data_IF_188270183523
#
_entry.id   IF_188270183523
#
_cell.length_a   1.000
_cell.length_b   1.000
_cell.length_c   1.000
_cell.angle_alpha   90.00
_cell.angle_beta   90.00
_cell.angle_gamma   90.00
#
_symmetry.space_group_name_H-M   'P 1'
#
loop_
_entity.id
_entity.type
_entity.pdbx_description
1 polymer ?
#
# COMPACT_ATOMS: atom_id res chain seq x y z
N UNK A 1 -15.71 -19.31 -11.91
CA UNK A 1 -15.06 -18.36 -12.77
C UNK A 1 -15.39 -16.93 -11.99
N UNK A 2 -14.12 -16.33 -11.08
CA UNK A 2 -14.46 -15.37 -10.69
C UNK A 2 -13.29 -14.14 -10.75
N UNK A 3 -13.93 -12.93 -11.53
CA UNK A 3 -12.46 -12.12 -11.84
C UNK A 3 -11.92 -11.73 -10.70
N UNK A 4 -11.84 -11.95 -9.35
CA UNK A 4 -11.04 -12.43 -8.34
C UNK A 4 -9.94 -12.57 -8.20
N UNK A 5 -10.34 -14.11 -8.87
CA UNK A 5 -9.09 -15.30 -9.18
C UNK A 5 -7.71 -14.85 -9.80
N UNK A 6 -8.70 -13.86 -11.28
CA UNK A 6 -7.77 -13.72 -12.40
C UNK A 6 -6.55 -12.53 -11.69
N UNK A 7 -7.41 -11.52 -10.76
CA UNK A 7 -6.42 -10.27 -10.02
C UNK A 7 -5.47 -11.33 -8.94
N UNK A 8 -6.10 -11.48 -8.22
CA UNK A 8 -5.02 -13.19 -7.42
C UNK A 8 -3.46 -13.67 -8.57
N UNK A 9 -3.99 -14.04 -9.62
CA UNK A 9 -2.83 -14.51 -10.31
C UNK A 9 -2.00 -13.03 -10.84
N UNK A 10 -2.81 -12.09 -11.37
CA UNK A 10 -2.17 -11.09 -11.76
C UNK A 10 -1.44 -10.95 -10.48
N UNK A 11 -1.45 -10.74 -8.95
CA UNK A 11 -0.56 -10.36 -7.96
C UNK A 11 1.05 -11.57 -7.81
N UNK A 12 -0.10 -12.60 -8.20
CA UNK A 12 1.40 -13.53 -8.27
C UNK A 12 2.73 -13.66 -9.01
N UNK A 13 2.10 -13.15 -10.03
CA UNK A 13 2.66 -12.87 -11.20
C UNK A 13 4.03 -11.50 -11.25
N UNK A 14 2.94 -10.45 -10.68
CA UNK A 14 3.92 -8.97 -10.73
C UNK A 14 4.16 -8.10 -9.25
N UNK A 15 4.27 -9.11 -8.15
CA UNK A 15 4.60 -8.68 -6.67
C UNK A 15 6.27 -9.15 -6.96
N UNK A 16 6.93 -7.97 -6.71
CA UNK A 16 8.23 -8.30 -6.39
C UNK A 16 8.86 -7.85 -7.95
N UNK A 17 8.43 -7.57 -9.08
CA UNK A 17 8.72 -7.14 -10.14
C UNK A 17 9.09 -5.47 -9.79
N UNK A 18 10.79 -5.30 -10.67
CA UNK A 18 10.43 -3.51 -10.76
C UNK A 18 9.45 -3.03 -11.32
N UNK A 19 8.95 -1.50 -10.43
CA UNK A 19 8.25 -0.68 -11.46
C UNK A 19 8.86 -0.32 -12.88
N UNK A 20 8.00 0.11 -13.77
CA UNK A 20 8.60 1.07 -14.79
C UNK A 20 9.20 2.42 -14.49
N UNK A 21 9.69 3.09 -15.18
CA UNK A 21 9.76 5.00 -14.51
C UNK A 21 8.69 5.08 -14.74
N UNK A 22 8.17 6.01 -13.85
CA UNK A 22 6.86 6.70 -13.29
C UNK A 22 5.90 5.69 -13.16
N UNK A 23 5.60 4.43 -12.81
CA UNK A 23 4.58 3.64 -12.59
C UNK A 23 4.96 3.35 -10.61
N UNK A 24 4.03 3.12 -10.03
CA UNK A 24 4.05 2.68 -8.60
C UNK A 24 3.98 1.14 -8.61
N UNK A 25 5.01 0.59 -8.05
CA UNK A 25 5.03 -0.81 -7.59
C UNK A 25 4.24 -1.57 -7.32
N UNK A 26 3.87 -2.84 -6.71
CA UNK A 26 2.93 -3.79 -6.55
C UNK A 26 3.05 -3.80 -5.31
N UNK A 27 2.27 -3.89 -4.49
CA UNK A 27 2.60 -3.59 -2.85
C UNK A 27 2.63 -5.41 -2.78
N UNK A 28 3.70 -5.33 -1.55
CA UNK A 28 3.42 -6.45 -0.75
C UNK A 28 2.30 -6.35 0.13
N UNK A 29 2.03 -7.82 0.45
CA UNK A 29 0.59 -8.49 1.60
C UNK A 29 1.40 -7.39 2.79
N UNK A 30 0.13 -6.75 3.54
CA UNK A 30 0.83 -5.97 4.86
C UNK A 30 1.88 -5.05 4.42
N UNK A 31 1.52 -4.26 3.38
CA UNK A 31 2.17 -3.04 3.23
C UNK A 31 1.13 -1.50 3.09
N UNK A 32 1.71 -0.81 3.31
CA UNK A 32 0.97 0.36 2.16
C UNK A 32 2.01 1.79 2.25
N UNK A 33 2.05 2.65 1.49
CA UNK A 33 2.63 3.80 1.62
C UNK A 33 2.16 4.91 2.14
N UNK A 34 3.21 5.46 2.35
CA UNK A 34 2.91 6.85 3.02
C UNK A 34 4.07 7.69 2.44
N UNK A 35 3.79 8.99 2.95
CA UNK A 35 4.73 9.93 2.38
C UNK A 35 5.69 10.68 3.77
N UNK A 36 6.80 10.30 3.34
CA UNK A 36 7.70 10.49 4.13
C UNK A 36 8.25 12.33 4.30
N UNK A 37 8.61 12.75 5.81
CA UNK A 37 9.20 14.38 5.74
C UNK A 37 10.37 13.97 6.14
N UNK A 38 10.80 12.97 6.84
CA UNK A 38 11.94 13.11 7.95
C UNK A 38 12.55 11.72 7.32
N UNK A 39 13.92 11.69 6.95
CA UNK A 39 14.51 10.15 6.94
C UNK A 39 15.85 10.43 8.33
N UNK A 40 15.77 9.43 8.83
CA UNK A 40 16.63 9.17 10.03
C UNK A 40 17.75 8.27 9.39
N UNK A 41 19.04 8.41 9.74
CA UNK A 41 20.45 7.43 9.29
C UNK A 41 20.73 6.98 10.58
N UNK A 42 20.66 6.08 10.89
CA UNK A 42 21.24 4.98 12.38
C UNK A 42 22.35 3.39 11.65
N UNK A 43 23.19 3.55 12.77
CA UNK A 43 23.99 2.03 11.96
C UNK A 43 23.17 1.25 12.99
N UNK A 44 23.67 -0.06 12.35
CA UNK A 44 23.04 -1.04 12.84
C UNK A 44 22.90 -1.38 14.33
N UNK A 45 23.36 -0.92 15.26
CA UNK A 45 23.43 -1.06 16.81
C UNK A 45 22.72 -0.16 16.88
N UNK A 46 22.00 0.99 16.10
CA UNK A 46 20.51 1.89 16.58
C UNK A 46 21.19 3.43 17.13
N UNK A 47 22.73 3.45 16.93
CA UNK A 47 23.16 4.86 17.32
C UNK A 47 22.96 5.73 16.06
N UNK A 48 22.21 7.19 16.39
CA UNK A 48 22.24 8.27 15.56
C UNK A 48 23.72 8.71 14.76
N UNK A 49 23.20 8.35 13.23
CA UNK A 49 24.19 8.78 12.32
C UNK A 49 23.78 10.39 11.60
N UNK A 50 22.84 10.98 11.37
CA UNK A 50 22.21 11.77 10.93
C UNK A 50 20.50 11.88 9.97
N UNK A 51 20.65 13.14 10.17
CA UNK A 51 18.51 12.91 9.78
C UNK A 51 18.28 14.34 8.82
N UNK A 52 17.92 13.80 7.68
CA UNK A 52 17.72 14.74 6.72
C UNK A 52 16.41 15.22 6.44
N UNK A 53 15.94 15.93 5.38
CA UNK A 53 14.50 16.06 4.80
C UNK A 53 14.22 15.58 3.78
N UNK A 54 13.16 15.02 3.38
CA UNK A 54 13.12 14.45 2.11
C UNK A 54 12.13 14.83 1.05
N UNK A 55 12.69 15.15 0.08
CA UNK A 55 11.97 15.79 -0.91
C UNK A 55 10.78 15.46 -1.63
N UNK A 56 9.84 16.28 -2.21
CA UNK A 56 8.29 15.19 -2.41
C UNK A 56 8.58 14.38 -3.55
N UNK A 57 9.20 14.41 -5.03
CA UNK A 57 9.32 13.30 -5.61
C UNK A 57 9.80 12.55 -5.01
N UNK A 58 10.51 11.44 -3.44
CA UNK A 58 11.04 10.81 -3.41
C UNK A 58 10.60 10.38 -1.93
N UNK A 59 9.61 11.10 -1.36
CA UNK A 59 9.24 10.81 -0.16
C UNK A 59 8.08 9.63 -0.33
N UNK A 60 7.50 8.89 -1.54
CA UNK A 60 6.80 7.53 -1.05
C UNK A 60 7.73 6.44 -0.55
N UNK A 61 7.49 6.36 0.27
CA UNK A 61 8.13 4.69 1.17
C UNK A 61 6.48 4.18 1.60
N UNK A 62 7.29 2.51 1.29
CA UNK A 62 6.90 1.54 1.09
C UNK A 62 6.61 1.11 3.16
N UNK A 63 5.95 1.10 3.85
CA UNK A 63 6.02 0.43 5.22
C UNK A 63 4.99 -0.46 5.48
N UNK A 64 5.61 -1.36 6.25
CA UNK A 64 4.47 -2.19 7.72
C UNK A 64 3.73 -1.97 7.79
N UNK A 65 2.47 -2.91 7.61
CA UNK A 65 1.11 -2.58 7.59
C UNK A 65 -0.19 -3.44 8.30
N UNK A 66 -0.05 -3.34 9.26
CA UNK A 66 -0.90 -4.35 10.27
C UNK A 66 -2.29 -4.75 9.12
N UNK A 67 -2.96 -3.69 8.82
CA UNK A 67 -4.59 -3.73 8.34
C UNK A 67 -5.44 -3.47 9.64
N UNK A 68 -4.88 -3.08 10.40
CA UNK A 68 -5.85 -2.31 11.56
C UNK A 68 -6.53 -1.02 11.37
N UNK A 69 -7.70 -1.13 11.04
CA UNK A 69 -8.46 0.18 11.16
C UNK A 69 -7.75 1.39 12.25
N UNK A 70 -7.07 2.49 11.54
CA UNK A 70 -6.37 3.48 12.27
C UNK A 70 -7.44 4.80 12.86
N UNK A 71 -8.84 4.06 13.85
CA UNK A 71 -9.67 5.27 14.28
C UNK A 71 -9.64 4.88 15.61
N UNK A 72 -10.36 5.96 16.20
CA UNK A 72 -10.51 6.28 17.91
C UNK A 72 -9.63 7.06 18.52
N UNK A 73 -9.56 7.47 19.59
CA UNK A 73 -8.95 8.31 20.33
C UNK A 73 -7.53 8.04 20.44
N UNK A 74 -7.15 6.40 20.53
CA UNK A 74 -5.74 6.16 20.47
C UNK A 74 -5.69 5.08 19.11
N UNK A 75 -5.60 5.58 17.94
CA UNK A 75 -4.98 4.83 16.86
C UNK A 75 -3.97 3.69 17.04
N UNK A 76 -3.80 2.43 16.25
CA UNK A 76 -2.50 2.29 16.51
C UNK A 76 -1.68 2.49 15.55
N UNK A 77 -0.46 2.36 16.16
CA UNK A 77 1.31 2.86 15.29
C UNK A 77 0.95 1.75 14.20
N UNK A 78 1.97 2.30 12.84
CA UNK A 78 2.56 1.13 12.24
C UNK A 78 3.80 1.10 12.98
N UNK A 79 4.00 -0.09 12.57
CA UNK A 79 5.07 -1.18 13.06
C UNK A 79 6.55 -0.72 13.27
N UNK A 80 7.02 0.39 12.07
CA UNK A 80 8.31 0.29 11.70
C UNK A 80 8.47 1.63 11.21
N UNK A 81 7.82 2.60 10.57
CA UNK A 81 7.70 3.70 10.32
C UNK A 81 6.21 4.70 10.63
N UNK A 82 6.52 5.70 11.18
CA UNK A 82 5.33 6.47 11.50
C UNK A 82 5.55 8.04 11.79
N UNK A 83 4.66 8.84 12.32
CA UNK A 83 4.57 9.83 12.78
C UNK A 83 5.54 10.49 13.79
N UNK A 84 6.14 11.57 14.19
CA UNK A 84 6.51 11.53 15.08
C UNK A 84 6.11 11.49 16.63
N UNK A 85 4.85 11.97 16.66
CA UNK A 85 3.89 11.29 17.75
C UNK A 85 4.04 10.10 18.18
N UNK A 86 4.34 9.39 17.38
CA UNK A 86 4.85 7.54 17.49
C UNK A 86 6.12 7.50 17.85
N UNK A 87 6.90 7.74 17.23
CA UNK A 87 8.27 7.34 16.74
C UNK A 87 9.41 8.21 18.29
N UNK A 88 8.95 9.18 18.38
CA UNK A 88 9.26 10.15 19.11
C UNK A 88 9.14 10.53 20.82
N UNK A 89 9.60 9.84 21.88
CA UNK A 89 9.63 10.14 23.08
C UNK A 89 9.83 10.76 23.82
N UNK A 90 10.70 11.87 23.46
CA UNK A 90 10.71 13.07 23.68
C UNK A 90 9.48 13.86 23.29
N UNK A 91 9.03 13.51 22.41
CA UNK A 91 7.96 14.52 21.45
C UNK A 91 7.16 15.98 22.86
N UNK A 92 6.56 14.83 23.55
CA UNK A 92 6.11 16.00 24.59
C UNK A 92 7.13 16.86 25.38
N UNK A 93 8.35 16.78 25.47
CA UNK A 93 8.94 18.02 25.75
C UNK A 93 9.63 18.99 25.13
N UNK A 94 9.32 18.44 23.82
CA UNK A 94 9.46 19.84 22.61
C UNK A 94 7.77 20.28 22.02
N UNK A 95 6.70 19.67 21.94
CA UNK A 95 5.69 20.22 21.42
C UNK A 95 5.06 21.68 22.23
N UNK A 96 4.72 22.39 21.45
CA UNK A 96 3.77 23.66 21.46
C UNK A 96 2.34 23.33 22.08
N UNK A 97 1.96 23.96 23.64
CA UNK A 97 0.84 24.04 24.16
C UNK A 97 -0.59 24.06 23.02
N UNK A 98 -0.37 24.09 21.68
CA UNK A 98 -1.60 23.80 20.33
C UNK A 98 -1.38 22.35 20.45
N UNK A 99 -0.72 21.71 20.10
CA UNK A 99 -0.55 20.44 20.15
C UNK A 99 -1.05 19.22 21.32
N UNK A 100 -1.47 18.86 21.38
CA UNK A 100 -2.13 17.53 22.33
C UNK A 100 -1.05 16.67 22.33
N UNK A 101 -0.65 16.60 23.50
CA UNK A 101 -0.08 15.42 24.13
C UNK A 101 -0.73 13.65 23.79
N UNK A 102 0.91 13.54 24.04
CA UNK A 102 0.27 11.70 23.26
C UNK A 102 1.00 10.92 23.96
N UNK A 103 1.13 10.77 25.30
CA UNK A 103 1.50 10.21 26.37
C UNK A 103 1.60 8.14 26.27
N UNK A 104 0.45 8.09 25.47
CA UNK A 104 0.33 6.37 25.04
C UNK A 104 1.09 6.42 23.81
N UNK A 105 1.21 7.59 22.89
CA UNK A 105 1.36 6.70 21.37
C UNK A 105 2.90 6.17 21.01
N UNK A 106 3.54 6.98 21.82
CA UNK A 106 5.38 5.80 21.63
C UNK A 106 5.42 4.86 22.63
N UNK A 107 4.63 4.50 24.06
CA UNK A 107 5.08 2.91 24.47
C UNK A 107 4.11 2.19 23.60
N UNK A 108 3.06 2.67 23.09
CA UNK A 108 2.29 1.48 22.59
C UNK A 108 3.46 1.70 21.15
N UNK A 109 3.74 2.24 20.00
CA UNK A 109 4.76 2.20 19.82
C UNK A 109 5.64 1.07 19.49
N UNK A 110 6.41 1.69 20.79
CA UNK A 110 7.78 0.49 21.48
C UNK A 110 7.50 -0.93 21.73
N UNK A 111 6.23 -0.94 21.93
CA UNK A 111 5.38 -2.30 22.74
C UNK A 111 5.53 -3.02 21.18
N UNK A 112 4.41 -2.65 20.25
CA UNK A 112 4.40 -3.51 19.39
C UNK A 112 5.90 -3.57 18.20
N UNK A 113 6.65 -2.80 18.00
CA UNK A 113 8.16 -2.87 17.47
C UNK A 113 9.05 -3.85 18.58
N UNK A 114 8.52 -4.04 19.71
CA UNK A 114 9.44 -5.19 20.56
C UNK A 114 8.76 -6.61 20.46
N UNK A 115 7.56 -6.43 20.43
CA UNK A 115 6.61 -7.78 19.84
C UNK A 115 7.10 -8.60 18.51
N UNK A 116 7.70 -7.50 17.80
CA UNK A 116 8.51 -8.04 16.16
C UNK A 116 9.38 -8.63 16.83
N UNK A 117 10.67 -7.82 17.27
CA UNK A 117 11.86 -7.74 17.61
C UNK A 117 11.84 -8.95 18.32
N UNK A 118 11.33 -9.33 19.18
CA UNK A 118 11.21 -10.75 20.02
C UNK A 118 10.86 -11.91 19.23
N UNK A 119 10.03 -11.93 18.15
CA UNK A 119 9.41 -12.87 17.51
C UNK A 119 10.76 -13.69 16.58
N UNK A 120 9.98 -14.93 16.21
CA UNK A 120 11.76 -15.55 15.25
C UNK A 120 12.08 -14.56 14.09
N UNK A 121 10.36 -14.42 13.41
CA UNK A 121 10.55 -13.79 11.85
C UNK A 121 10.92 -11.96 12.22
N UNK A 122 11.92 -11.85 13.27
CA UNK A 122 12.72 -10.59 13.39
C UNK A 122 13.44 -10.26 12.35
N UNK A 123 14.25 -8.45 12.05
CA UNK A 123 14.67 -8.23 10.62
C UNK A 123 16.24 -7.35 11.84
N UNK A 124 17.46 -7.15 11.79
CA UNK A 124 18.37 -6.25 11.46
C UNK A 124 18.04 -5.10 11.70
N UNK A 125 17.32 -4.37 11.05
CA UNK A 125 16.52 -3.11 11.07
C UNK A 125 15.70 -2.95 12.11
N UNK A 126 14.69 -3.95 12.51
CA UNK A 126 13.71 -3.82 14.01
C UNK A 126 14.24 -3.63 14.67
N UNK A 127 15.77 -4.32 14.98
CA UNK A 127 16.35 -4.38 16.28
C UNK A 127 16.97 -2.74 16.35
N UNK A 128 17.90 -2.33 15.02
CA UNK A 128 18.30 -0.47 15.32
C UNK A 128 17.75 0.06 15.33
N UNK A 129 16.18 -0.11 15.03
CA UNK A 129 15.11 1.18 14.82
C UNK A 129 14.81 1.02 16.51
N UNK A 130 14.54 -0.17 16.82
CA UNK A 130 14.27 -0.25 18.33
C UNK A 130 15.08 0.24 19.32
N UNK A 131 16.37 -0.14 19.30
CA UNK A 131 17.40 0.20 20.07
C UNK A 131 17.21 1.84 19.95
N UNK A 132 17.73 2.23 19.05
CA UNK A 132 17.40 3.96 18.47
C UNK A 132 16.70 4.77 18.82
N UNK A 133 15.20 4.07 19.05
CA UNK A 133 13.98 4.78 19.26
C UNK A 133 13.71 5.27 21.18
N UNK A 134 14.45 3.74 21.33
CA UNK A 134 14.09 3.78 22.95
C UNK A 134 14.85 4.70 23.61
N UNK A 135 16.22 5.92 23.23
CA UNK A 135 17.00 6.27 23.79
C UNK A 135 16.05 7.77 23.98
N UNK A 136 14.79 7.90 23.53
CA UNK A 136 14.47 8.86 23.38
C UNK A 136 14.58 10.15 23.00
N UNK A 137 15.26 10.75 21.99
CA UNK A 137 16.52 11.76 21.39
C UNK A 137 15.73 11.71 19.83
N UNK A 138 14.75 11.26 19.27
CA UNK A 138 14.19 11.73 18.10
C UNK A 138 14.01 12.73 17.77
N UNK A 139 13.17 14.10 18.83
CA UNK A 139 13.04 14.95 18.27
C UNK A 139 14.37 15.93 18.88
N UNK A 140 15.51 15.46 19.77
CA UNK A 140 16.14 16.28 20.10
C UNK A 140 17.68 16.13 18.22
N UNK A 141 17.32 14.99 18.08
CA UNK A 141 18.86 15.14 16.98
C UNK A 141 18.23 15.61 15.80
N UNK A 142 16.71 15.61 15.08
CA UNK A 142 16.39 16.54 14.74
C UNK A 142 16.39 17.86 15.02
N UNK A 143 16.36 18.18 15.76
CA UNK A 143 16.61 19.77 15.96
C UNK A 143 18.08 19.91 15.96
N UNK A 144 19.09 19.19 16.29
CA UNK A 144 20.60 19.43 16.70
C UNK A 144 21.25 19.10 14.77
N UNK A 145 20.54 18.39 14.15
CA UNK A 145 20.40 18.63 12.42
C UNK A 145 20.52 19.55 11.76
N UNK A 146 19.35 19.88 12.31
CA UNK A 146 18.58 21.17 11.76
C UNK A 146 17.80 21.03 10.55
N UNK A 147 16.94 20.03 10.90
CA UNK A 147 15.67 19.78 9.93
C UNK A 147 14.36 20.06 10.78
N UNK A 148 14.48 20.13 12.10
CA UNK A 148 13.21 20.95 12.69
C UNK A 148 13.77 21.73 13.36
N UNK A 149 12.82 22.72 13.47
CA UNK A 149 13.48 24.30 13.80
C UNK A 149 12.17 24.51 15.42
N UNK A 150 12.73 25.30 16.40
CA UNK A 150 12.40 25.36 17.41
C UNK A 150 11.84 27.13 17.40
N UNK A 151 10.94 27.36 18.04
CA UNK A 151 10.58 28.72 18.00
C UNK A 151 11.52 29.33 19.50
N UNK A 152 12.48 30.49 19.64
CA UNK A 152 13.58 30.89 20.38
C UNK A 152 12.96 30.98 21.77
N UNK A 153 11.84 32.25 21.75
CA UNK A 153 10.71 32.15 22.47
C UNK A 153 10.11 31.52 23.56
N UNK A 154 9.56 30.36 23.14
CA UNK A 154 9.45 29.25 23.62
C UNK A 154 10.04 27.96 24.08
N UNK A 155 11.28 28.07 22.90
CA UNK A 155 11.89 26.60 23.45
C UNK A 155 11.23 25.28 22.31
N UNK A 156 10.17 25.26 21.87
CA UNK A 156 8.64 24.41 21.64
C UNK A 156 9.42 24.76 20.17
N UNK A 157 8.60 23.34 19.40
CA UNK A 157 9.05 23.48 18.17
C UNK A 157 8.01 24.12 17.23
N UNK A 158 8.25 24.89 15.99
CA UNK A 158 6.95 24.96 15.58
C UNK A 158 5.98 24.42 15.03
N UNK A 159 4.78 24.89 15.27
CA UNK A 159 3.50 24.09 14.72
C UNK A 159 3.62 23.30 13.53
N UNK A 160 4.13 23.93 12.47
CA UNK A 160 3.63 23.35 11.06
C UNK A 160 5.16 23.60 10.87
N UNK A 161 5.47 22.59 9.83
CA UNK A 161 6.89 22.39 9.48
C UNK A 161 7.18 21.63 8.58
N UNK A 162 7.85 21.35 7.43
CA UNK A 162 8.25 20.52 6.14
C UNK A 162 6.64 19.99 5.68
N UNK A 163 5.74 20.96 5.58
CA UNK A 163 4.76 21.11 4.89
C UNK A 163 3.33 20.49 5.55
N UNK A 164 3.76 20.41 6.65
CA UNK A 164 2.75 19.69 7.64
C UNK A 164 2.96 19.98 9.08
N UNK A 165 1.94 19.59 10.21
CA UNK A 165 1.97 19.51 11.92
C UNK A 165 3.00 18.56 12.58
N UNK A 166 3.37 19.06 13.03
CA UNK A 166 5.13 18.51 13.45
C UNK A 166 4.29 17.27 13.63
N UNK A 167 3.39 17.10 14.20
CA UNK A 167 2.87 15.64 15.34
C UNK A 167 2.53 14.87 13.89
N UNK A 168 2.53 14.44 12.67
CA UNK A 168 1.98 14.24 11.26
C UNK A 168 2.91 13.84 10.63
N UNK A 169 4.48 14.85 10.76
CA UNK A 169 5.45 14.22 10.49
C UNK A 169 5.84 13.00 10.52
N UNK A 170 6.24 12.53 9.10
CA UNK A 170 6.38 10.91 8.67
C UNK A 170 7.66 10.59 8.45
N UNK A 171 8.33 9.64 9.72
CA UNK A 171 9.98 9.22 9.65
C UNK A 171 10.02 8.09 8.54
N UNK A 172 11.39 7.87 7.94
CA UNK A 172 11.60 6.41 7.22
C UNK A 172 13.08 6.20 7.86
N UNK A 173 13.13 5.03 7.86
CA UNK A 173 14.81 4.86 8.44
C UNK A 173 16.08 4.63 7.15
N UNK A 174 16.95 4.94 7.29
CA UNK A 174 18.21 4.44 6.60
C UNK A 174 18.58 3.64 7.85
N UNK A 175 19.46 2.31 7.90
CA UNK A 175 20.08 1.28 8.38
C UNK A 175 21.18 1.08 7.81
N UNK A 176 22.22 1.21 8.37
CA UNK A 176 23.60 1.37 8.17
C UNK A 176 24.26 0.10 8.10
N UNK A 177 24.45 -1.09 8.21
CA UNK A 177 24.81 -2.54 8.24
C UNK A 177 26.20 -2.13 8.05
N UNK A 178 27.59 -3.50 8.58
CA UNK A 178 28.60 -3.33 8.59
C UNK A 178 28.94 -4.53 7.47
N UNK A 179 27.33 -4.85 6.96
CA UNK A 179 27.57 -5.68 5.28
C UNK A 179 26.95 -4.84 4.24
N UNK A 180 28.16 -4.86 3.20
CA UNK A 180 27.50 -3.83 1.88
C UNK A 180 26.69 -4.55 1.40
N UNK A 181 26.35 -5.11 1.49
CA UNK A 181 25.65 -5.97 0.02
C UNK A 181 24.13 -5.43 0.61
N UNK A 182 23.74 -5.88 1.87
CA UNK A 182 22.34 -5.48 2.83
C UNK A 182 21.78 -4.03 2.19
N UNK A 183 20.46 -4.51 1.60
CA UNK A 183 19.85 -2.89 1.59
C UNK A 183 19.23 -1.90 2.32
N UNK A 184 20.04 -0.98 2.47
CA UNK A 184 20.37 0.35 3.83
C UNK A 184 18.93 0.80 3.87
N UNK A 185 17.66 0.80 3.06
CA UNK A 185 16.41 1.98 2.59
C UNK A 185 15.74 0.33 2.95
N UNK A 186 15.08 1.14 4.47
CA UNK A 186 13.86 -0.07 4.94
C UNK A 186 12.79 0.07 3.76
N UNK A 187 12.37 0.77 3.02
CA UNK A 187 11.53 0.78 2.77
C UNK A 187 11.96 0.51 0.70
N UNK A 188 13.08 -0.42 0.42
CA UNK A 188 13.39 -0.88 -0.62
C UNK A 188 13.50 -2.49 -0.32
N UNK A 189 13.52 -3.04 1.24
CA UNK A 189 14.26 -4.37 1.57
C UNK A 189 13.67 -4.75 1.91
N UNK A 190 13.42 -5.94 0.75
CA UNK A 190 12.74 -7.21 0.68
C UNK A 190 12.70 -8.15 1.77
N UNK A 191 13.76 -8.10 2.22
CA UNK A 191 14.21 -9.24 3.64
C UNK A 191 13.40 -8.79 4.45
N UNK A 192 13.47 -7.57 4.93
CA UNK A 192 12.60 -6.75 5.98
C UNK A 192 10.79 -7.17 5.81
N UNK A 193 10.67 -6.94 4.33
CA UNK A 193 9.05 -6.92 4.12
C UNK A 193 8.85 -8.91 3.86
N UNK A 194 9.78 -9.52 3.66
CA UNK A 194 9.30 -11.17 4.38
C UNK A 194 8.95 -11.60 5.53
N UNK A 195 9.97 -10.49 6.21
CA UNK A 195 10.22 -11.16 7.94
C UNK A 195 8.88 -10.47 8.45
N UNK A 196 8.44 -9.25 7.96
CA UNK A 196 7.11 -8.48 8.65
C UNK A 196 5.81 -9.40 8.13
N UNK A 197 5.79 -9.85 7.10
CA UNK A 197 4.63 -10.40 6.06
C UNK A 197 4.81 -11.90 7.22
N UNK A 198 5.83 -13.23 7.50
CA UNK A 198 6.28 -13.82 8.58
C UNK A 198 5.72 -13.52 9.97
N UNK A 199 6.21 -12.43 10.48
CA UNK A 199 5.06 -12.59 11.64
C UNK A 199 3.95 -12.41 11.66
N UNK A 200 3.54 -11.32 10.92
CA UNK A 200 1.87 -10.83 11.18
C UNK A 200 1.14 -12.27 10.55
N UNK A 201 1.46 -13.36 9.96
CA UNK A 201 1.02 -14.45 9.47
C UNK A 201 0.78 -15.67 10.78
N UNK A 202 2.08 -15.55 11.52
CA UNK A 202 2.28 -16.42 13.26
C UNK A 202 1.61 -15.30 14.00
N UNK A 203 0.95 -14.28 13.81
CA UNK A 203 0.28 -13.82 15.09
C UNK A 203 -1.51 -13.63 14.86
N UNK A 204 -1.65 -14.81 13.71
CA UNK A 204 -3.00 -14.79 13.32
C UNK A 204 -3.88 -15.87 14.16
N UNK A 205 -4.10 -15.38 14.64
CA UNK A 205 -5.63 -16.58 15.46
C UNK A 205 -6.92 -16.28 14.85
N UNK A 206 -7.89 -17.36 14.90
CA UNK A 206 -8.87 -17.72 14.86
C UNK A 206 -9.37 -17.93 13.04
N UNK A 207 -8.34 -19.13 12.91
CA UNK A 207 -8.95 -19.25 10.78
C UNK A 207 -10.22 -19.71 10.79
N UNK A 208 -10.50 -19.70 9.93
CA UNK A 208 -12.32 -19.67 9.21
C UNK A 208 -11.86 -20.40 7.64
N UNK A 209 -12.85 -20.51 7.18
CA UNK A 209 -13.35 -21.37 5.63
C UNK A 209 -13.24 -19.47 4.73
N UNK A 210 -11.86 -19.32 4.11
CA UNK A 210 -12.11 -18.61 3.13
C UNK A 210 -12.67 -19.36 2.07
N UNK A 211 -14.15 -18.61 1.47
CA UNK A 211 -15.11 -18.69 0.54
C UNK A 211 -14.32 -18.62 -0.76
N UNK A 212 -13.79 -17.81 -0.90
CA UNK A 212 -12.66 -17.35 -1.90
C UNK A 212 -11.66 -18.49 -2.67
N UNK A 213 -10.69 -19.15 -1.45
CA UNK A 213 -9.58 -20.28 -1.95
C UNK A 213 -10.50 -21.12 -1.36
N UNK A 214 -11.52 -21.91 -1.10
CA UNK A 214 -11.81 -22.79 -0.11
C UNK A 214 -10.91 -23.74 0.89
N UNK A 215 -10.08 -22.79 1.53
CA UNK A 215 -8.57 -23.17 2.45
C UNK A 215 -9.08 -22.06 3.71
N UNK A 216 -8.83 -22.64 4.93
CA UNK A 216 -8.15 -22.05 6.01
C UNK A 216 -7.99 -20.62 5.75
N UNK A 217 -8.14 -20.11 6.57
CA UNK A 217 -7.08 -18.47 6.56
C UNK A 217 -7.63 -17.65 7.74
N UNK A 218 -7.01 -16.23 8.32
CA UNK A 218 -7.44 -15.27 8.86
C UNK A 218 -8.51 -14.79 8.14
N UNK A 219 -9.77 -14.66 8.91
CA UNK A 219 -10.92 -13.81 8.01
C UNK A 219 -10.64 -12.36 8.14
N UNK A 220 -11.04 -11.70 6.94
CA UNK A 220 -10.55 -10.26 6.93
C UNK A 220 -11.68 -9.60 7.11
N UNK A 221 -11.49 -8.70 7.95
CA UNK A 221 -13.04 -7.42 8.32
C UNK A 221 -13.01 -6.18 7.50
N UNK A 222 -11.60 -5.66 7.46
CA UNK A 222 -11.01 -4.41 7.51
C UNK A 222 -10.84 -4.48 6.09
N UNK A 223 -11.70 -5.19 4.87
CA UNK A 223 -11.27 -4.86 3.11
C UNK A 223 -10.28 -3.45 2.58
N UNK A 224 -9.26 -3.67 2.14
CA UNK A 224 -8.48 -2.19 1.55
C UNK A 224 -10.01 -1.34 1.25
N UNK A 225 -9.73 -0.27 1.38
CA UNK A 225 -10.89 0.67 0.24
C UNK A 225 -10.13 1.75 -0.54
N UNK A 226 -10.88 3.01 -1.17
CA UNK A 226 -9.90 3.59 -2.33
C UNK A 226 -9.63 2.72 -3.40
N UNK A 227 -10.95 2.05 -3.79
CA UNK A 227 -10.52 1.19 -5.22
C UNK A 227 -11.29 1.87 -6.35
N UNK A 228 -12.27 2.96 -6.09
CA UNK A 228 -12.53 3.76 -7.01
C UNK A 228 -11.75 5.21 -6.73
N UNK A 229 -11.29 5.85 -7.86
CA UNK A 229 -10.64 7.19 -7.13
C UNK A 229 -11.52 8.55 -7.01
N UNK A 230 -13.19 8.67 -7.51
CA UNK A 230 -13.60 8.99 -7.66
C UNK A 230 -14.45 9.51 -6.25
N UNK A 231 -14.36 8.10 -5.41
CA UNK A 231 -14.98 7.99 -4.13
C UNK A 231 -14.01 6.94 -3.33
N UNK A 232 -13.43 8.35 -2.44
CA UNK A 232 -12.55 7.86 -1.29
C UNK A 232 -12.52 6.40 -0.12
N UNK A 233 -13.98 6.25 0.37
CA UNK A 233 -14.24 5.68 0.86
C UNK A 233 -14.93 4.18 0.22
N UNK A 234 -14.89 3.90 -1.24
CA UNK A 234 -15.44 3.01 -1.51
C UNK A 234 -14.82 2.04 -1.19
N UNK A 235 -15.51 0.62 -1.06
CA UNK A 235 -14.79 -1.09 -0.46
C UNK A 235 -15.72 -1.77 -1.88
N UNK A 236 -14.76 -2.49 -2.17
CA UNK A 236 -15.59 -4.05 -3.63
C UNK A 236 -16.16 -4.82 -2.28
N UNK A 237 -15.54 -4.81 -1.36
CA UNK A 237 -15.99 -6.19 -0.07
C UNK A 237 -16.33 -5.10 1.33
N UNK A 238 -17.60 -5.03 1.48
CA UNK A 238 -17.65 -4.51 2.61
C UNK A 238 -19.08 -5.32 3.62
N UNK A 239 -18.85 -5.63 5.11
CA UNK A 239 -20.09 -5.70 6.16
C UNK A 239 -20.06 -4.20 6.41
N UNK A 240 -21.51 -3.86 6.69
CA UNK A 240 -22.00 -2.78 7.76
C UNK A 240 -21.95 -3.81 8.96
N UNK A 241 -21.74 -3.78 10.24
CA UNK A 241 -22.29 -3.95 11.16
C UNK A 241 -21.74 -3.33 12.00
N UNK A 242 -22.76 -2.45 13.07
CA UNK A 242 -22.93 -2.56 14.60
C UNK A 242 -23.55 -3.63 14.61
N UNK A 243 -22.80 -4.23 16.12
CA UNK A 243 -23.68 -6.02 16.45
C UNK A 243 -24.33 -5.70 17.49
N UNK A 244 -25.35 -4.42 17.18
CA UNK A 244 -26.51 -4.52 18.20
C UNK A 244 -27.82 -4.00 17.45
N UNK A 245 -27.87 -4.37 15.60
CA UNK A 245 -29.14 -4.21 15.17
C UNK A 245 -29.83 -5.37 14.86
N UNK A 246 -30.35 -6.10 15.76
CA UNK A 246 -31.22 -7.62 15.89
C UNK A 246 -31.84 -8.10 14.42
N UNK A 247 -31.24 -7.44 13.12
CA UNK A 247 -32.08 -8.24 12.35
C UNK A 247 -31.33 -8.31 10.82
N UNK A 248 -30.06 -8.56 11.11
CA UNK A 248 -29.37 -9.05 9.88
C UNK A 248 -29.28 -10.50 9.21
N UNK A 249 -29.02 -11.17 10.53
CA UNK A 249 -29.12 -12.23 10.25
C UNK A 249 -29.28 -13.63 10.55
N UNK A 250 -31.26 -12.98 10.80
CA UNK A 250 -32.41 -13.60 11.19
C UNK A 250 -32.48 -15.25 10.99
N UNK A 251 -31.76 -16.00 11.87
CA UNK A 251 -32.54 -17.61 11.26
C UNK A 251 -31.48 -18.30 10.43
N UNK A 252 -30.66 -17.56 10.14
CA UNK A 252 -30.10 -18.31 8.47
C UNK A 252 -28.37 -18.61 9.04
N UNK A 253 -27.50 -17.59 10.18
CA UNK A 253 -26.51 -17.11 10.37
C UNK A 253 -26.16 -16.66 11.91
N UNK A 254 -25.29 -17.64 12.74
CA UNK A 254 -24.96 -16.87 13.84
C UNK A 254 -24.12 -15.70 14.09
N UNK A 255 -23.28 -15.43 12.95
CA UNK A 255 -22.29 -14.13 13.18
C UNK A 255 -22.31 -14.22 11.58
N UNK A 256 -21.57 -12.55 11.21
CA UNK A 256 -20.99 -12.53 9.96
C UNK A 256 -20.29 -13.58 9.16
N UNK A 257 -19.23 -14.20 9.65
CA UNK A 257 -18.31 -15.39 9.38
C UNK A 257 -18.88 -16.39 8.24
N UNK A 258 -20.01 -16.77 9.07
CA UNK A 258 -20.76 -17.54 8.20
C UNK A 258 -21.79 -16.95 6.87
N UNK A 259 -22.15 -15.98 6.87
CA UNK A 259 -22.20 -15.30 6.02
C UNK A 259 -21.67 -14.96 5.01
N UNK A 260 -20.40 -14.55 4.71
CA UNK A 260 -18.86 -14.59 4.03
C UNK A 260 -18.37 -14.01 4.58
N UNK A 261 -16.95 -15.26 4.38
CA UNK A 261 -15.73 -14.82 4.94
C UNK A 261 -14.55 -14.94 3.77
N UNK A 262 -13.24 -13.98 3.93
CA UNK A 262 -12.14 -13.95 2.90
C UNK A 262 -11.01 -13.91 3.65
N UNK A 263 -10.53 -15.05 3.57
CA UNK A 263 -8.85 -14.48 4.10
C UNK A 263 -8.41 -12.91 3.31
N UNK A 264 -7.28 -13.00 4.58
CA UNK A 264 -6.69 -11.53 4.76
C UNK A 264 -5.81 -11.73 3.39
N UNK A 265 -4.78 -12.56 3.21
CA UNK A 265 -3.88 -13.05 2.13
C UNK A 265 -5.00 -12.36 0.94
N UNK A 266 -5.84 -13.33 0.54
CA UNK A 266 -6.47 -13.48 -0.45
C UNK A 266 -7.30 -11.94 -0.72
N UNK A 267 -7.73 -11.18 0.00
CA UNK A 267 -8.03 -9.82 -0.04
C UNK A 267 -7.19 -8.92 -0.14
N UNK A 268 -6.10 -9.25 0.14
CA UNK A 268 -5.20 -8.43 -0.09
C UNK A 268 -4.55 -8.17 -0.85
N UNK A 269 -4.00 -9.42 -1.50
CA UNK A 269 -3.53 -9.78 -3.04
C UNK A 269 -4.61 -9.04 -4.20
N UNK A 270 -5.18 -9.71 -3.64
CA UNK A 270 -6.84 -9.22 -4.97
C UNK A 270 -7.26 -7.44 -4.82
N UNK A 271 -7.19 -7.01 -3.94
CA UNK A 271 -7.05 -5.27 -4.19
C UNK A 271 -5.97 -4.78 -4.61
N UNK A 272 -4.88 -5.27 -3.84
CA UNK A 272 -3.43 -4.37 -4.16
C UNK A 272 -3.36 -4.74 -5.86
N UNK A 273 -3.46 -5.22 -6.44
CA UNK A 273 -3.67 -6.19 -7.91
C UNK A 273 -4.62 -4.71 -8.47
N UNK A 274 -5.64 -5.00 -8.31
CA UNK A 274 -6.68 -4.04 -8.76
C UNK A 274 -6.61 -2.55 -8.53
N UNK A 275 -6.09 -2.33 -7.29
CA UNK A 275 -5.30 -0.96 -7.52
C UNK A 275 -4.00 -0.84 -8.13
N UNK A 276 -2.91 -1.56 -8.08
CA UNK A 276 -1.67 -1.29 -9.34
C UNK A 276 -2.48 -1.21 -10.52
N UNK A 277 -3.72 -2.03 -11.37
CA UNK A 277 -4.50 -1.92 -12.34
C UNK A 277 -4.73 -0.74 -13.36
N UNK A 278 -5.22 -0.39 -11.59
CA UNK A 278 -5.61 0.99 -11.92
C UNK A 278 -5.13 1.98 -12.26
N UNK A 279 -3.60 1.97 -11.41
CA UNK A 279 -3.06 3.33 -11.31
C UNK A 279 -2.02 3.29 -12.80
N UNK A 280 -2.32 1.67 -13.16
CA UNK A 280 -1.52 2.14 -14.34
C UNK A 280 -2.14 2.19 -15.74
N UNK A 281 -3.30 1.47 -16.44
CA UNK A 281 -4.04 1.12 -16.93
C UNK A 281 -5.17 1.76 -16.56
N UNK A 282 -6.05 2.18 -15.73
CA UNK A 282 -7.17 2.31 -15.69
C UNK A 282 -7.43 3.93 -16.29
N UNK A 283 -9.04 3.62 -17.17
CA UNK A 283 -9.56 4.76 -17.93
C UNK A 283 -10.74 5.25 -17.12
N UNK A 284 -10.69 6.65 -17.16
CA UNK A 284 -11.63 7.69 -15.97
C UNK A 284 -12.79 7.87 -16.90
N UNK A 285 -13.86 7.77 -16.42
CA UNK A 285 -15.55 8.51 -17.26
C UNK A 285 -15.87 9.15 -16.41
N UNK A 286 -15.73 10.39 -16.16
CA UNK A 286 -16.54 10.92 -14.65
C UNK A 286 -16.29 9.96 -13.37
N UNK A 287 -17.71 9.55 -12.93
CA UNK A 287 -17.26 8.24 -11.85
C UNK A 287 -16.92 7.33 -12.29
N UNK A 288 -16.77 6.72 -13.33
CA UNK A 288 -16.89 5.35 -13.89
C UNK A 288 -15.50 5.17 -13.86
N UNK A 289 -14.23 4.26 -13.53
CA UNK A 289 -13.27 3.83 -13.68
C UNK A 289 -13.47 2.45 -14.66
N UNK A 290 -12.87 2.41 -15.42
CA UNK A 290 -12.64 1.09 -16.43
C UNK A 290 -11.10 0.66 -16.67
N UNK A 291 -11.04 -0.49 -16.04
CA UNK A 291 -9.68 -0.96 -16.25
C UNK A 291 -9.79 -2.50 -17.15
N UNK A 292 -8.81 -2.79 -17.94
CA UNK A 292 -8.62 -3.87 -18.69
C UNK A 292 -7.67 -4.45 -18.51
N UNK A 293 -7.27 -6.42 -18.54
CA UNK A 293 -6.18 -6.44 -18.34
C UNK A 293 -6.65 -7.94 -18.79
N UNK A 294 -4.97 -8.54 -18.98
CA UNK A 294 -4.94 -10.22 -19.39
C UNK A 294 -4.62 -11.02 -18.20
N UNK A 295 -4.81 -11.95 -18.08
CA UNK A 295 -4.46 -13.42 -17.15
C UNK A 295 -2.92 -13.15 -17.09
N UNK A 296 -2.04 -12.81 -18.28
CA UNK A 296 -0.43 -13.26 -18.24
C UNK A 296 0.09 -11.76 -18.33
N UNK A 297 -0.64 -10.70 -18.11
CA UNK A 297 -0.38 -9.26 -18.46
C UNK A 297 -0.32 -8.91 -19.85
N UNK A 298 -0.18 -9.69 -20.70
CA UNK A 298 0.06 -8.92 -22.91
C UNK A 298 -0.11 -8.33 -22.77
N UNK A 299 0.52 -7.32 -23.47
CA UNK A 299 -0.60 -5.94 -24.01
C UNK A 299 -1.61 -6.21 -24.27
N UNK A 300 -2.06 -5.38 -24.13
CA UNK A 300 -3.76 -5.19 -24.74
C UNK A 300 -4.41 -4.28 -25.58
N UNK A 301 -4.61 -4.37 -26.95
CA UNK A 301 -5.14 -2.85 -27.47
C UNK A 301 -5.58 -2.03 -26.51
N UNK A 302 -5.78 -0.37 -26.58
CA UNK A 302 -6.92 0.27 -25.95
C UNK A 302 -8.27 -0.39 -26.46
N UNK A 303 -8.77 -0.59 -25.48
CA UNK A 303 -10.68 -0.94 -25.49
C UNK A 303 -11.28 0.50 -26.24
N UNK A 304 -10.72 1.92 -25.96
CA UNK A 304 -11.31 2.87 -26.27
C UNK A 304 -11.21 4.09 -27.66
N UNK A 305 -9.80 3.45 -28.38
CA UNK A 305 -9.25 3.87 -29.75
C UNK A 305 -10.66 3.25 -30.54
N UNK A 306 -10.43 3.86 -31.80
CA UNK A 306 -10.96 3.56 -32.47
C UNK A 306 -10.29 2.38 -33.28
N UNK A 307 -10.64 1.87 -34.36
CA UNK A 307 -9.38 0.89 -35.48
C UNK A 307 -8.31 1.40 -35.71
N UNK A 308 -8.77 2.48 -36.31
CA UNK A 308 -8.21 3.64 -36.59
C UNK A 308 -7.17 4.16 -36.18
N UNK A 309 -7.20 4.71 -34.81
CA UNK A 309 -6.46 5.03 -33.70
C UNK A 309 -5.73 3.61 -33.50
N UNK A 310 -5.68 2.98 -33.23
CA UNK A 310 -4.64 1.95 -33.06
C UNK A 310 -4.07 1.03 -34.27
N UNK A 311 -4.26 2.01 -35.59
CA UNK A 311 -2.96 1.70 -36.77
C UNK A 311 -1.89 2.63 -36.90
N UNK A 312 -0.39 1.88 -36.21
CA UNK A 312 0.38 2.91 -36.21
C UNK A 312 1.30 2.64 -37.20
N UNK A 313 1.23 2.10 -38.79
CA UNK A 313 1.16 1.82 -39.63
C UNK A 313 1.09 3.55 -40.93
N UNK A 314 1.93 3.79 -40.90
CA UNK A 314 2.02 5.29 -41.84
C UNK A 314 1.91 5.27 -43.46
N UNK A 315 2.24 3.56 -43.95
CA UNK A 315 2.26 3.26 -45.04
C UNK A 315 1.02 4.17 -45.85
N UNK A 316 0.85 5.34 -46.76
CA UNK A 316 -0.11 5.18 -47.86
C UNK A 316 0.40 4.62 -49.06
N UNK A 317 -0.55 3.92 -49.31
CA UNK A 317 -0.80 3.33 -50.37
C UNK A 317 -1.30 4.72 -51.71
N UNK A 318 -0.71 4.42 -53.14
CA UNK A 318 -1.21 5.19 -53.89
C UNK A 318 -2.33 4.56 -54.77
N UNK A 319 -3.22 3.54 -54.27
CA UNK A 319 -4.49 3.10 -54.70
C UNK A 319 -5.84 3.15 -53.66
N UNK A 320 -6.15 4.31 -53.22
CA UNK A 320 -7.07 4.92 -52.08
C UNK A 320 -8.46 3.74 -52.32
N UNK A 321 -8.93 3.00 -52.28
CA UNK A 321 -10.21 2.83 -51.43
C UNK A 321 -10.68 2.40 -50.44
N UNK A 322 -11.04 3.25 -49.79
CA UNK A 322 -11.25 3.79 -47.97
C UNK A 322 -11.99 2.42 -47.62
N UNK A 323 -13.31 1.72 -48.15
CA UNK A 323 -14.07 0.04 -47.63
C UNK A 323 -12.92 -0.63 -47.32
N UNK A 324 -12.07 -1.07 -48.40
CA UNK A 324 -11.09 -2.17 -48.95
C UNK A 324 -10.34 -1.88 -47.82
N UNK A 325 -9.53 -0.87 -47.76
CA UNK A 325 -8.17 -0.81 -46.89
C UNK A 325 -9.02 -0.77 -45.55
N UNK A 326 -10.00 -0.09 -45.24
CA UNK A 326 -10.76 -0.34 -43.86
C UNK A 326 -10.69 -1.29 -43.62
N UNK A 327 -10.92 -2.71 -44.33
CA UNK A 327 -11.54 -4.18 -44.35
C UNK A 327 -10.23 -4.97 -44.00
N UNK A 328 -8.84 -5.03 -44.94
CA UNK A 328 -7.91 -5.48 -44.71
C UNK A 328 -7.35 -5.41 -43.49
N UNK A 329 -7.28 -3.50 -43.19
CA UNK A 329 -6.28 -3.58 -42.47
C UNK A 329 -7.30 -3.54 -40.40
N UNK A 330 -8.91 -3.19 -40.67
CA UNK A 330 -9.62 -4.04 -39.78
C UNK A 330 -9.53 -5.59 -39.28
N UNK A 331 -9.48 -6.35 -40.34
CA UNK A 331 -8.44 -7.91 -40.53
C UNK A 331 -7.33 -8.13 -39.87
N UNK A 332 -6.54 -7.56 -40.32
CA UNK A 332 -5.34 -7.68 -39.53
C UNK A 332 -4.93 -7.17 -38.70
N UNK A 333 -5.76 -5.94 -37.89
CA UNK A 333 -5.74 -5.62 -36.71
C UNK A 333 -6.32 -6.90 -35.93
N UNK A 334 -7.39 -7.36 -36.33
CA UNK A 334 -8.13 -8.81 -35.53
C UNK A 334 -7.62 -9.56 -35.27
N UNK A 335 -7.01 -10.24 -36.94
CA UNK A 335 -5.72 -11.45 -36.84
C UNK A 335 -4.67 -11.06 -36.13
N UNK A 336 -4.39 -10.43 -35.81
CA UNK A 336 -2.65 -9.74 -35.35
C UNK A 336 -2.47 -9.84 -34.05
N UNK A 337 -3.54 -9.67 -33.10
CA UNK A 337 -4.06 -9.46 -31.88
C UNK A 337 -4.12 -11.15 -31.45
N UNK A 338 -5.17 -11.66 -32.49
CA UNK A 338 -5.31 -13.42 -32.17
C UNK A 338 -3.84 -14.09 -32.47
N UNK A 339 -2.80 -13.56 -32.91
CA UNK A 339 -1.64 -15.14 -32.81
C UNK A 339 -0.66 -14.19 -31.30
N UNK A 340 -1.03 -12.64 -30.68
CA UNK A 340 -1.02 -12.82 -29.22
C UNK A 340 -1.29 -13.36 -28.23
N UNK A 341 -2.46 -13.85 -28.55
CA UNK A 341 -2.77 -14.83 -27.22
C UNK A 341 -2.44 -16.21 -27.24
N UNK A 342 -2.57 -16.48 -25.92
CA UNK A 342 -2.32 -18.23 -25.95
C UNK A 342 -3.87 -19.25 -25.32
N UNK A 343 -3.80 -19.91 -26.35
CA UNK A 343 -5.08 -20.79 -25.85
C UNK A 343 -5.00 -20.99 -23.85
N UNK A 344 -6.50 -20.37 -23.42
CA UNK A 344 -6.52 -20.05 -22.17
C UNK A 344 -6.10 -18.99 -21.61
N UNK A 345 -5.54 -18.00 -22.66
CA UNK A 345 -5.25 -16.43 -21.64
C UNK A 345 -7.08 -16.18 -21.83
N UNK A 346 -7.03 -15.37 -20.81
CA UNK A 346 -8.35 -14.32 -20.43
C UNK A 346 -8.16 -13.00 -20.66
N UNK A 347 -9.00 -12.22 -21.26
CA UNK A 347 -9.38 -10.69 -21.24
C UNK A 347 -10.54 -10.68 -20.15
N UNK A 348 -9.85 -9.85 -19.40
CA UNK A 348 -11.11 -9.01 -18.17
C UNK A 348 -11.33 -7.43 -18.68
N UNK A 349 -12.17 -7.06 -18.78
CA UNK A 349 -12.97 -5.89 -18.76
C UNK A 349 -14.02 -5.34 -17.18
N UNK A 350 -13.41 -4.77 -16.57
CA UNK A 350 -13.97 -4.61 -15.59
C UNK A 350 -14.55 -2.69 -15.32
N UNK A 351 -15.66 -2.65 -15.53
CA UNK A 351 -16.01 -0.93 -14.89
C UNK A 351 -16.55 -1.27 -13.50
N UNK A 352 -16.01 0.17 -12.66
CA UNK A 352 -16.36 0.28 -11.38
C UNK A 352 -16.50 1.70 -11.60
N UNK A 353 -17.81 1.89 -10.62
CA UNK A 353 -18.40 2.98 -10.42
C UNK A 353 -19.61 2.82 -9.26
N UNK A 354 -19.07 4.05 -8.51
CA UNK A 354 -19.59 3.61 -6.62
C UNK A 354 -21.06 3.59 -6.59
N UNK A 355 -21.75 2.98 -6.01
CA UNK A 355 -23.04 2.95 -5.51
C UNK A 355 -23.40 3.96 -4.57
N UNK A 356 -23.01 4.48 -3.84
CA UNK A 356 -23.31 5.59 -3.30
C UNK A 356 -22.50 6.68 -3.13
N UNK A 357 -22.50 7.65 -2.89
CA UNK A 357 -21.56 9.18 -3.04
C UNK A 357 -21.49 8.96 -1.51
#
# INVERSE_FOLDING_TARGET
MSWANELYKVYELAVGTEAAEGESPLLPVSHSVQKAQIELVIDEEGNFVSANTVSEDSNETIIPDTGKARTGIYPPPYPLNDCLKYIAGDFNAFIPDTIKRNDRNHDDYLKQLSDWRESENTHKAVEAVYNYVKENTVIYDCIKSGILLIDESSGKLKEKQLGTTVDKCFVRFIVLYSDKESEIKTWKDRTLYDSFIAYLAEKQSGKQLCYATGRESMAYYTHPYQIVKSVPRAKLISSDHDETTDFTYRGRFANKEQALSVGYEFSQKMHNALKWLIGRQGMYFDTLTLVTWQSSLAELPSVTKSAWDLDDDEEQKEDYDPKRYFSERLAALMLGYKKKFNDGDKVMVMGLDAATT
#
